data_IF_251734997237
#
_entry.id   IF_251734997237
#
_cell.length_a   1.000
_cell.length_b   1.000
_cell.length_c   1.000
_cell.angle_alpha   90.00
_cell.angle_beta   90.00
_cell.angle_gamma   90.00
#
_symmetry.space_group_name_H-M   'P 1'
#
loop_
_entity.id
_entity.type
_entity.pdbx_description
1 polymer ?
#
# COMPACT_ATOMS: atom_id res chain seq x y z
N UNK A 1 36.62 -11.80 12.70
CA UNK A 1 36.73 -10.49 12.65
C UNK A 1 36.85 -9.70 11.44
N UNK A 2 36.60 -10.87 10.00
CA UNK A 2 36.80 -10.12 8.59
C UNK A 2 34.84 -10.02 8.11
N UNK A 3 34.29 -11.17 9.32
CA UNK A 3 33.07 -11.41 8.83
C UNK A 3 32.02 -10.20 9.22
N UNK A 4 32.63 -9.34 10.19
CA UNK A 4 31.86 -8.51 10.93
C UNK A 4 31.31 -7.12 10.04
N UNK A 5 32.92 -6.91 9.32
CA UNK A 5 33.58 -5.90 8.41
C UNK A 5 32.50 -6.13 6.99
N UNK A 6 33.01 -7.51 6.37
CA UNK A 6 31.42 -7.71 5.18
C UNK A 6 30.15 -7.49 5.46
N UNK A 7 29.28 -7.59 6.21
CA UNK A 7 28.21 -7.54 6.77
C UNK A 7 27.79 -5.87 7.31
N UNK A 8 29.15 -5.66 7.71
CA UNK A 8 28.73 -4.22 7.98
C UNK A 8 28.63 -2.67 6.22
N UNK A 9 29.82 -3.43 5.43
CA UNK A 9 29.58 -2.96 3.75
C UNK A 9 28.31 -3.25 3.09
N UNK A 10 27.67 -4.70 3.33
CA UNK A 10 26.50 -5.07 2.50
C UNK A 10 25.35 -4.57 3.22
N UNK A 11 25.80 -4.14 4.27
CA UNK A 11 24.12 -2.90 4.97
C UNK A 11 24.13 -1.71 4.42
N UNK A 12 25.72 -1.84 4.26
CA UNK A 12 25.70 -0.12 3.95
C UNK A 12 25.45 0.16 2.12
N UNK A 13 25.60 -0.81 1.34
CA UNK A 13 25.84 -0.71 0.29
C UNK A 13 24.07 -1.15 -0.24
N UNK A 14 23.28 -1.75 0.26
CA UNK A 14 21.90 -2.16 0.43
C UNK A 14 21.37 -0.74 1.00
N UNK A 15 21.86 0.15 1.64
CA UNK A 15 21.07 0.90 2.34
C UNK A 15 21.51 2.15 1.11
N UNK A 16 23.11 2.27 0.47
CA UNK A 16 23.06 3.38 -0.22
C UNK A 16 21.85 3.55 -1.88
N UNK A 17 21.67 2.33 -2.36
CA UNK A 17 21.22 1.46 -3.28
C UNK A 17 19.46 1.43 -2.64
N UNK A 18 19.49 1.91 -1.84
CA UNK A 18 18.19 2.00 -1.53
C UNK A 18 17.63 3.69 -1.35
N UNK A 19 18.57 4.45 -0.65
CA UNK A 19 18.36 5.92 -1.06
C UNK A 19 18.35 6.17 -1.95
N UNK A 20 19.55 5.41 -2.85
CA UNK A 20 19.61 6.07 -4.35
C UNK A 20 18.66 5.88 -5.16
N UNK A 21 17.68 4.45 -4.96
CA UNK A 21 16.80 3.90 -6.03
C UNK A 21 15.60 4.99 -5.24
N UNK A 22 15.01 4.75 -4.44
CA UNK A 22 14.54 6.16 -3.60
C UNK A 22 14.88 7.51 -3.85
N UNK A 23 15.65 8.27 -4.24
CA UNK A 23 16.18 9.34 -4.59
C UNK A 23 15.85 9.81 -6.17
N UNK A 24 16.63 8.55 -6.78
CA UNK A 24 16.32 8.76 -8.30
C UNK A 24 14.83 8.36 -9.01
N UNK A 25 14.02 7.81 -7.96
CA UNK A 25 12.66 7.32 -8.25
C UNK A 25 12.29 9.07 -7.59
N UNK A 26 12.68 9.73 -6.69
CA UNK A 26 11.78 10.69 -5.80
C UNK A 26 12.61 12.17 -7.44
N UNK A 27 13.65 12.18 -7.47
CA UNK A 27 14.04 12.85 -9.17
C UNK A 27 13.28 12.77 -9.89
N UNK A 28 12.91 11.60 -10.47
CA UNK A 28 11.69 11.24 -11.73
C UNK A 28 10.77 11.65 -11.49
N UNK A 29 10.14 11.45 -10.05
CA UNK A 29 8.35 11.75 -9.54
C UNK A 29 9.13 13.65 -9.49
N UNK A 30 9.58 14.24 -8.66
CA UNK A 30 9.81 15.40 -8.42
C UNK A 30 9.39 16.65 -9.36
N UNK A 31 10.01 16.14 -11.19
CA UNK A 31 9.33 16.54 -12.05
C UNK A 31 8.23 16.53 -12.34
N UNK A 32 7.10 15.22 -11.82
CA UNK A 32 5.97 15.38 -12.23
C UNK A 32 4.85 16.10 -11.43
N UNK A 33 5.67 16.16 -9.70
CA UNK A 33 5.14 16.95 -8.66
C UNK A 33 4.29 18.59 -9.14
N UNK A 34 4.93 19.02 -10.06
CA UNK A 34 4.51 20.25 -10.29
C UNK A 34 3.00 20.21 -10.52
N UNK A 35 2.16 19.36 -10.97
CA UNK A 35 1.15 19.52 -11.90
C UNK A 35 -0.16 18.37 -11.06
N UNK A 36 -0.33 18.82 -10.18
CA UNK A 36 -1.48 18.17 -8.79
C UNK A 36 -2.21 17.35 -10.21
N UNK A 37 -2.74 17.75 -11.24
CA UNK A 37 -3.60 17.19 -11.70
C UNK A 37 -2.66 15.82 -12.63
N UNK A 38 -1.63 15.43 -12.90
CA UNK A 38 -0.98 14.57 -13.44
C UNK A 38 -0.98 13.54 -12.17
N UNK A 39 -0.28 14.44 -10.91
CA UNK A 39 0.10 13.67 -9.58
C UNK A 39 -1.03 12.61 -9.15
N UNK A 40 -2.49 13.21 -9.43
CA UNK A 40 -3.72 12.83 -9.06
C UNK A 40 -4.25 11.12 -9.73
N UNK A 41 -3.51 11.35 -11.46
CA UNK A 41 -4.17 10.55 -12.29
C UNK A 41 -2.74 9.56 -12.27
N UNK A 42 -1.71 10.20 -11.87
CA UNK A 42 -0.83 8.59 -11.97
C UNK A 42 -0.81 7.95 -10.04
N UNK A 43 -1.57 8.32 -9.04
CA UNK A 43 -1.85 8.14 -8.25
C UNK A 43 -3.12 7.19 -8.62
N UNK A 44 -4.29 7.70 -9.48
CA UNK A 44 -5.45 6.49 -9.84
C UNK A 44 -5.05 5.39 -10.20
N UNK A 45 -3.69 5.22 -11.13
CA UNK A 45 -3.56 4.14 -12.50
C UNK A 45 -2.30 3.35 -11.51
N UNK A 46 -1.86 3.91 -10.25
CA UNK A 46 -1.29 2.77 -9.01
C UNK A 46 -2.16 1.78 -8.54
N UNK A 47 -3.67 2.88 -8.31
CA UNK A 47 -4.49 2.48 -7.51
C UNK A 47 -5.30 1.09 -8.35
N UNK A 48 -5.59 1.57 -9.59
CA UNK A 48 -6.30 0.58 -10.54
C UNK A 48 -5.21 -0.28 -11.08
N UNK A 49 -4.36 -0.42 -10.92
CA UNK A 49 -3.51 -1.24 -11.35
C UNK A 49 -3.46 -2.59 -10.44
N UNK A 50 -3.36 -1.94 -8.77
CA UNK A 50 -3.01 -3.05 -7.72
C UNK A 50 -4.64 -3.54 -7.71
N UNK A 51 -5.31 -2.85 -8.15
CA UNK A 51 -6.91 -4.00 -7.90
C UNK A 51 -7.11 -4.70 -9.15
N UNK A 52 -6.16 -4.57 -10.24
CA UNK A 52 -6.13 -5.57 -11.22
C UNK A 52 -5.40 -6.62 -10.76
N UNK A 53 -4.40 -6.45 -10.12
CA UNK A 53 -3.25 -7.40 -9.62
C UNK A 53 -4.10 -7.99 -8.81
N UNK A 54 -4.74 -8.00 -7.99
CA UNK A 54 -5.89 -8.39 -7.08
C UNK A 54 -6.80 -8.94 -7.31
N UNK A 55 -7.73 -8.76 -8.25
CA UNK A 55 -8.76 -8.96 -9.12
C UNK A 55 -8.43 -10.80 -9.88
N UNK A 56 -6.83 -10.94 -10.05
CA UNK A 56 -6.30 -12.00 -10.69
C UNK A 56 -5.96 -12.85 -9.11
N UNK A 57 -5.72 -12.91 -8.13
CA UNK A 57 -5.09 -13.67 -6.92
C UNK A 57 -6.45 -14.43 -6.30
N UNK A 58 -6.64 -15.42 -6.18
CA UNK A 58 -7.33 -16.36 -5.62
C UNK A 58 -6.52 -16.29 -4.25
N UNK A 59 -7.99 -15.62 -3.59
CA UNK A 59 -7.23 -15.41 -2.14
C UNK A 59 -7.45 -16.73 -0.86
N UNK A 60 -8.53 -17.32 -0.88
CA UNK A 60 -8.75 -18.82 -0.43
C UNK A 60 -7.56 -19.44 -0.34
N UNK A 61 -6.30 -19.77 -1.08
CA UNK A 61 -5.07 -20.48 -1.50
C UNK A 61 -4.66 -19.65 -0.17
N UNK A 62 -3.98 -18.94 0.57
CA UNK A 62 -3.48 -17.96 1.60
C UNK A 62 -4.30 -18.05 2.67
N UNK A 63 -5.17 -18.67 3.25
CA UNK A 63 -6.20 -19.08 4.54
C UNK A 63 -4.51 -19.28 5.85
N UNK A 64 -3.82 -20.31 5.63
CA UNK A 64 -2.97 -20.79 6.36
C UNK A 64 -1.33 -20.88 5.56
N UNK A 65 -0.67 -19.77 4.87
CA UNK A 65 0.13 -19.40 4.42
C UNK A 65 1.52 -19.13 4.97
N UNK A 66 2.48 -19.38 5.47
CA UNK A 66 3.40 -18.56 5.56
C UNK A 66 3.58 -17.02 5.07
N UNK A 67 4.34 -16.40 5.97
CA UNK A 67 4.33 -14.97 5.37
C UNK A 67 5.68 -14.67 4.06
N UNK A 68 6.58 -15.88 4.08
CA UNK A 68 7.77 -15.62 3.16
C UNK A 68 7.74 -16.29 1.84
N UNK A 69 6.09 -17.31 1.87
CA UNK A 69 5.86 -18.26 1.21
C UNK A 69 6.02 -17.78 -0.72
N UNK A 70 6.72 -18.56 -1.47
CA UNK A 70 7.02 -18.09 -2.93
C UNK A 70 5.91 -16.86 -3.44
N UNK A 71 4.59 -17.91 -3.09
CA UNK A 71 3.80 -17.22 -4.02
C UNK A 71 2.77 -15.84 -3.78
N UNK A 72 3.28 -15.81 -2.19
CA UNK A 72 3.08 -14.14 -1.49
C UNK A 72 4.23 -13.27 -1.82
N UNK A 73 5.32 -13.48 -1.74
CA UNK A 73 6.61 -12.89 -2.46
C UNK A 73 6.04 -12.81 -3.77
N UNK A 74 5.75 -13.45 -4.66
CA UNK A 74 4.99 -13.20 -5.76
C UNK A 74 4.37 -12.04 -5.80
N UNK A 75 2.66 -12.54 -5.58
CA UNK A 75 1.76 -11.32 -4.95
C UNK A 75 2.51 -10.30 -4.72
N UNK A 76 3.26 -9.63 -3.55
CA UNK A 76 3.56 -8.36 -2.95
C UNK A 76 4.59 -7.62 -3.85
N UNK A 77 5.61 -8.53 -4.40
CA UNK A 77 6.44 -7.87 -5.57
C UNK A 77 5.15 -7.25 -7.13
N UNK A 78 4.14 -7.71 -6.77
CA UNK A 78 3.31 -6.85 -7.97
C UNK A 78 2.39 -5.72 -7.46
N UNK A 79 2.41 -5.65 -5.93
CA UNK A 79 1.70 -4.27 -5.81
C UNK A 79 2.65 -3.50 -5.42
N UNK A 80 2.42 -2.18 -5.62
CA UNK A 80 2.92 -0.93 -5.68
C UNK A 80 2.45 0.00 -4.99
N UNK A 81 3.27 0.66 -4.44
CA UNK A 81 3.17 1.96 -2.88
C UNK A 81 3.90 3.37 -3.29
N UNK A 82 4.21 3.16 -4.71
CA UNK A 82 5.41 4.09 -5.17
C UNK A 82 4.65 5.33 -4.85
N UNK A 83 3.72 5.51 -5.15
CA UNK A 83 2.92 6.77 -5.72
C UNK A 83 1.63 7.84 -4.41
N UNK A 84 1.18 6.25 -3.98
CA UNK A 84 0.33 6.25 -2.46
C UNK A 84 1.30 6.68 -1.62
N UNK A 85 2.14 6.17 -1.40
CA UNK A 85 3.21 6.55 -0.04
C UNK A 85 3.90 8.27 -0.13
N UNK A 86 3.96 8.40 -1.30
CA UNK A 86 4.35 10.21 -1.90
C UNK A 86 3.64 10.62 -1.83
N UNK A 87 2.68 10.59 -1.43
CA UNK A 87 1.30 11.64 -0.85
C UNK A 87 1.44 12.11 0.62
N UNK A 88 2.16 11.11 1.67
CA UNK A 88 2.77 11.66 2.45
C UNK A 88 4.01 12.34 2.81
N UNK A 89 4.59 12.58 1.71
CA UNK A 89 5.96 13.02 2.03
C UNK A 89 6.14 15.03 1.54
N UNK A 90 6.43 15.80 2.95
CA UNK A 90 6.26 16.69 2.53
C UNK A 90 7.80 17.43 2.22
N UNK A 91 8.00 17.78 1.16
CA UNK A 91 9.46 18.34 0.89
C UNK A 91 8.70 20.36 0.60
N UNK A 92 10.63 20.72 1.31
CA UNK A 92 10.11 22.33 1.38
C UNK A 92 10.01 23.21 0.34
N UNK A 93 10.59 22.39 -0.87
CA UNK A 93 10.24 23.24 -1.93
C UNK A 93 8.94 22.86 -3.00
N UNK A 94 8.22 21.82 -2.51
CA UNK A 94 7.46 21.64 -3.25
C UNK A 94 6.13 21.32 -2.95
N UNK A 95 4.86 21.45 -3.36
CA UNK A 95 3.43 21.89 -3.96
C UNK A 95 2.71 20.60 -3.28
N UNK A 96 3.10 19.50 -2.40
CA UNK A 96 2.19 18.50 -2.14
C UNK A 96 1.21 19.01 -1.39
N UNK A 97 1.62 19.65 -0.53
CA UNK A 97 0.50 20.27 0.11
C UNK A 97 -1.00 20.78 -0.72
N UNK A 98 -1.32 20.75 -1.56
CA UNK A 98 -2.68 20.90 -2.07
C UNK A 98 -3.16 19.87 -3.02
N UNK A 99 -2.24 18.83 -3.14
CA UNK A 99 -3.28 17.48 -3.83
C UNK A 99 -3.00 17.10 -1.77
N UNK A 100 -2.09 16.65 -0.54
CA UNK A 100 -2.53 16.48 0.31
C UNK A 100 -3.84 16.88 0.83
N UNK A 101 -4.54 18.01 0.84
CA UNK A 101 -5.20 19.25 1.39
C UNK A 101 -6.43 18.62 0.89
N UNK A 102 -6.76 18.67 -0.72
CA UNK A 102 -7.25 17.72 -1.92
C UNK A 102 -8.00 16.30 -1.61
N UNK A 103 -7.15 15.73 -0.68
CA UNK A 103 -7.37 14.24 -0.48
C UNK A 103 -8.30 14.51 0.78
N UNK A 104 -7.63 14.99 1.87
CA UNK A 104 -7.83 15.48 2.85
C UNK A 104 -9.08 16.00 3.17
N UNK A 105 -9.80 16.87 1.96
CA UNK A 105 -11.05 17.93 2.01
C UNK A 105 -12.40 16.57 1.48
N UNK A 106 -11.74 15.74 0.66
CA UNK A 106 -12.93 14.50 0.59
C UNK A 106 -13.44 13.46 1.89
N UNK A 107 -13.91 14.13 2.55
CA UNK A 107 -14.37 13.66 4.03
C UNK A 107 -14.91 12.48 4.07
N UNK A 108 -15.61 11.83 4.90
CA UNK A 108 -15.51 10.57 5.69
C UNK A 108 -15.99 9.72 4.30
N UNK A 109 -15.44 8.81 4.46
CA UNK A 109 -15.62 7.38 2.92
C UNK A 109 -16.29 6.37 3.95
N UNK A 110 -17.34 5.93 3.69
CA UNK A 110 -18.11 4.69 4.22
C UNK A 110 -17.89 3.76 3.23
N UNK A 111 -17.55 2.82 3.91
CA UNK A 111 -17.66 1.32 3.46
C UNK A 111 -19.03 0.21 3.09
N UNK A 112 -19.97 1.21 3.01
CA UNK A 112 -21.28 0.69 2.85
C UNK A 112 -21.12 -0.32 1.44
N UNK A 113 -21.80 -1.89 1.85
CA UNK A 113 -21.22 -2.47 0.89
C UNK A 113 -20.15 -3.64 0.71
N UNK A 114 -19.08 -2.99 1.37
CA UNK A 114 -17.57 -3.66 1.18
C UNK A 114 -17.84 -4.49 1.86
N UNK A 115 -17.03 -5.84 2.03
CA UNK A 115 -16.84 -6.97 2.83
C UNK A 115 -15.51 -7.16 3.58
N UNK A 116 -15.59 -5.82 4.54
CA UNK A 116 -13.96 -5.94 5.10
C UNK A 116 -14.26 -6.97 6.72
N UNK A 117 -13.28 -8.11 6.58
CA UNK A 117 -13.34 -9.00 7.57
C UNK A 117 -12.49 -8.43 8.92
N UNK A 118 -12.84 -8.48 10.09
CA UNK A 118 -12.32 -7.97 11.17
C UNK A 118 -12.25 -9.25 11.75
N UNK A 119 -10.84 -9.88 12.65
CA UNK A 119 -10.32 -10.58 13.42
C UNK A 119 -11.22 -10.18 14.59
N UNK A 120 -12.17 -11.31 15.32
CA UNK A 120 -12.81 -10.75 16.97
C UNK A 120 -12.22 -11.05 17.74
N UNK A 121 -12.16 -10.66 18.93
CA UNK A 121 -11.48 -10.88 20.25
C UNK A 121 -11.02 -12.51 20.69
N UNK A 122 -12.01 -13.64 20.04
CA UNK A 122 -11.75 -14.73 20.05
C UNK A 122 -11.01 -15.41 18.98
N UNK A 123 -10.54 -14.56 18.01
CA UNK A 123 -9.58 -15.00 16.70
C UNK A 123 -10.37 -14.99 15.54
N UNK A 124 -11.97 -15.24 15.69
CA UNK A 124 -12.57 -15.90 14.63
C UNK A 124 -12.39 -14.61 13.08
N UNK A 125 -12.19 -14.82 12.11
CA UNK A 125 -12.74 -13.67 11.15
C UNK A 125 -14.53 -13.53 10.61
N UNK A 126 -14.54 -12.54 10.86
CA UNK A 126 -15.80 -12.29 10.97
C UNK A 126 -15.65 -11.19 9.90
N UNK A 127 -17.13 -11.13 8.83
CA UNK A 127 -17.58 -9.68 8.09
C UNK A 127 -17.55 -8.74 9.28
N UNK A 128 -17.36 -7.95 8.94
CA UNK A 128 -17.45 -6.39 9.84
C UNK A 128 -19.02 -5.75 9.60
N UNK A 129 -20.08 -6.34 10.39
CA UNK A 129 -21.06 -5.52 10.73
C UNK A 129 -21.50 -4.32 10.46
N UNK A 130 -20.44 -3.71 11.04
CA UNK A 130 -20.45 -2.04 11.54
C UNK A 130 -20.02 -1.41 9.81
N UNK A 131 -20.55 -0.69 9.83
CA UNK A 131 -19.79 0.73 8.53
C UNK A 131 -18.50 1.12 8.99
N UNK A 132 -16.99 0.96 8.17
CA UNK A 132 -15.96 1.45 8.96
C UNK A 132 -16.17 2.64 8.41
N UNK A 133 -16.05 4.10 9.22
CA UNK A 133 -15.77 5.41 8.60
C UNK A 133 -14.36 6.09 8.69
N UNK A 134 -13.93 6.16 7.42
CA UNK A 134 -12.36 6.54 7.65
C UNK A 134 -12.88 8.11 7.75
N UNK A 135 -12.20 9.18 8.20
CA UNK A 135 -12.22 10.34 8.63
C UNK A 135 -12.08 10.98 7.14
N UNK A 136 -11.34 10.41 6.25
CA UNK A 136 -10.62 11.18 5.01
C UNK A 136 -10.39 9.65 4.30
N UNK A 137 -9.87 9.80 2.67
CA UNK A 137 -8.82 9.19 1.93
C UNK A 137 -7.50 8.89 2.09
N UNK A 138 -7.20 10.14 3.50
CA UNK A 138 -5.67 9.85 3.61
C UNK A 138 -5.23 8.63 4.30
N UNK A 139 -6.68 8.27 5.13
CA UNK A 139 -6.25 7.13 5.82
C UNK A 139 -6.20 6.07 5.53
N UNK A 140 -7.46 5.82 4.57
CA UNK A 140 -7.44 4.43 3.19
C UNK A 140 -6.30 4.33 2.81
N UNK A 141 -5.35 5.43 2.32
CA UNK A 141 -3.92 5.02 1.61
C UNK A 141 -2.94 4.57 2.33
N UNK A 142 -3.04 5.37 3.69
CA UNK A 142 -2.37 5.23 5.21
C UNK A 142 -2.37 3.63 5.39
N UNK A 143 -3.32 3.08 5.36
CA UNK A 143 -3.38 1.44 5.55
C UNK A 143 -2.85 0.69 4.67
N UNK A 144 -3.30 0.69 3.50
CA UNK A 144 -2.87 0.26 1.89
C UNK A 144 -1.46 -0.38 2.07
N UNK A 145 -0.75 1.03 2.05
CA UNK A 145 0.87 1.17 1.91
C UNK A 145 1.51 0.59 3.11
N UNK A 146 1.40 1.30 4.03
CA UNK A 146 1.38 0.27 5.50
C UNK A 146 1.48 -1.24 5.50
N UNK A 147 0.04 -1.71 5.02
CA UNK A 147 -0.31 -3.22 5.06
C UNK A 147 1.00 -3.76 4.12
N UNK A 148 0.67 -3.08 2.77
CA UNK A 148 2.28 -3.67 1.78
C UNK A 148 3.18 -3.68 2.06
N UNK A 149 3.46 -2.51 2.79
CA UNK A 149 4.93 -2.30 3.51
C UNK A 149 5.56 -3.44 4.41
N UNK A 150 4.66 -3.95 5.08
CA UNK A 150 5.04 -4.57 5.97
C UNK A 150 5.01 -6.14 6.05
N UNK A 151 3.62 -6.49 4.97
CA UNK A 151 4.15 -7.85 4.30
C UNK A 151 5.21 -8.03 3.16
N UNK A 152 5.78 -6.85 2.77
CA UNK A 152 6.88 -7.09 2.21
C UNK A 152 8.23 -7.52 3.00
N UNK A 153 7.96 -6.76 3.76
CA UNK A 153 8.79 -6.58 5.15
C UNK A 153 8.91 -8.24 5.59
N UNK A 154 7.51 -8.95 5.92
CA UNK A 154 7.55 -9.99 6.01
C UNK A 154 7.89 -11.17 5.44
N UNK A 155 7.43 -11.20 3.80
CA UNK A 155 7.72 -11.73 3.13
C UNK A 155 9.53 -12.24 2.70
N UNK A 156 10.40 -11.48 3.47
CA UNK A 156 12.11 -11.44 2.93
C UNK A 156 12.37 -12.48 4.01
N UNK A 157 11.55 -12.73 5.04
CA UNK A 157 12.45 -12.88 6.48
C UNK A 157 12.60 -14.42 6.38
N UNK A 158 13.56 -14.99 6.66
CA UNK A 158 13.84 -16.76 6.93
C UNK A 158 12.71 -17.40 7.65
N UNK A 159 13.33 -18.92 8.24
CA UNK A 159 12.11 -19.59 8.53
C UNK A 159 12.43 -19.07 10.16
N UNK A 160 13.28 -19.32 10.91
CA UNK A 160 14.19 -18.88 11.79
C UNK A 160 13.41 -17.41 12.61
N UNK A 161 13.76 -16.60 11.46
CA UNK A 161 13.17 -15.19 11.88
C UNK A 161 11.47 -15.08 11.85
N UNK A 162 11.25 -16.15 11.49
CA UNK A 162 9.78 -16.16 11.00
C UNK A 162 8.97 -16.82 12.62
N UNK A 163 10.07 -17.66 13.02
CA UNK A 163 9.13 -18.35 14.38
C UNK A 163 8.77 -17.08 15.16
N UNK A 164 9.31 -16.33 15.83
CA UNK A 164 9.08 -15.06 16.32
C UNK A 164 7.80 -14.08 16.14
N UNK A 165 7.00 -14.49 14.78
CA UNK A 165 6.38 -13.16 13.84
C UNK A 165 4.94 -14.62 14.44
N UNK A 166 3.60 -13.91 14.66
CA UNK A 166 2.14 -14.65 14.90
C UNK A 166 1.70 -14.72 13.76
N UNK A 167 0.96 -15.70 13.19
CA UNK A 167 0.12 -15.64 12.07
C UNK A 167 -0.50 -14.13 11.50
N UNK A 168 -0.10 -14.02 10.23
CA UNK A 168 -0.67 -12.61 9.49
C UNK A 168 -1.61 -12.85 9.07
N UNK A 169 -2.23 -13.63 8.74
CA UNK A 169 -3.97 -14.01 8.64
C UNK A 169 -3.78 -13.19 7.26
N UNK A 170 -2.51 -13.60 6.14
CA UNK A 170 -2.70 -13.21 4.53
C UNK A 170 -3.82 -12.77 3.88
N UNK A 171 -5.05 -14.07 3.75
CA UNK A 171 -5.79 -14.16 3.28
C UNK A 171 -6.96 -12.96 4.11
N UNK A 172 -7.11 -11.92 5.01
CA UNK A 172 -7.55 -11.23 5.63
C UNK A 172 -7.27 -10.07 5.40
N UNK A 173 -5.62 -9.66 5.11
CA UNK A 173 -4.77 -9.01 4.66
C UNK A 173 -5.49 -8.37 3.18
N UNK A 174 -4.91 -9.57 2.31
CA UNK A 174 -5.28 -9.19 1.22
C UNK A 174 -6.78 -8.59 0.65
N UNK A 175 -7.68 -9.08 1.43
CA UNK A 175 -9.41 -8.74 1.30
C UNK A 175 -9.25 -7.51 1.59
N UNK A 176 -8.79 -7.00 3.32
CA UNK A 176 -8.47 -5.93 3.42
C UNK A 176 -8.24 -4.98 2.56
N UNK A 177 -7.10 -5.29 2.13
CA UNK A 177 -6.03 -4.16 0.85
C UNK A 177 -7.24 -3.97 -0.04
N UNK A 178 -7.66 -4.86 -0.98
CA UNK A 178 -8.56 -4.56 -1.84
C UNK A 178 -9.95 -4.09 -1.89
N UNK A 179 -10.36 -4.28 -0.70
CA UNK A 179 -11.41 -3.16 -0.46
C UNK A 179 -11.20 -1.82 -0.30
N UNK A 180 -9.86 -1.45 0.60
CA UNK A 180 -9.46 -0.12 0.71
C UNK A 180 -9.19 0.48 -0.73
N UNK A 181 -8.44 -0.06 -1.12
CA UNK A 181 -8.21 0.16 -3.26
C UNK A 181 -9.38 0.81 -3.46
N UNK A 182 -10.53 -0.35 -3.57
CA UNK A 182 -12.07 -0.06 -3.92
C UNK A 182 -12.54 1.21 -3.56
N UNK A 183 -12.39 1.80 -1.88
CA UNK A 183 -12.96 2.87 -1.34
C UNK A 183 -12.38 4.01 -2.29
N UNK A 184 -11.05 4.04 -2.46
CA UNK A 184 -9.93 4.83 -2.44
C UNK A 184 -10.60 5.19 -3.93
N UNK A 185 -10.49 4.51 -5.06
CA UNK A 185 -11.33 4.26 -6.11
C UNK A 185 -12.50 4.93 -6.72
N UNK A 186 -13.06 4.80 -5.71
CA UNK A 186 -14.40 5.14 -5.92
C UNK A 186 -14.85 6.69 -5.34
N UNK A 187 -14.17 7.35 -4.07
CA UNK A 187 -13.41 8.55 -4.11
C UNK A 187 -12.24 9.46 -5.16
N UNK A 188 -11.87 8.53 -5.89
CA UNK A 188 -11.50 9.24 -6.88
C UNK A 188 -12.29 9.43 -8.41
N UNK A 189 -12.90 8.45 -8.88
CA UNK A 189 -13.80 8.99 -9.65
C UNK A 189 -14.70 9.84 -9.47
N UNK A 190 -14.66 10.25 -8.37
CA UNK A 190 -15.24 11.69 -8.21
C UNK A 190 -14.82 13.51 -8.52
N UNK A 191 -13.55 12.83 -9.15
CA UNK A 191 -12.53 13.99 -9.22
C UNK A 191 -12.73 14.37 -10.62
N UNK A 192 -12.61 15.64 -11.17
CA UNK A 192 -13.14 16.08 -12.64
C UNK A 192 -12.14 15.70 -13.45
N UNK A 193 -10.79 15.56 -13.18
CA UNK A 193 -9.69 15.22 -13.65
C UNK A 193 -9.37 14.01 -13.93
N UNK A 194 -10.43 12.73 -13.15
CA UNK A 194 -10.12 11.50 -13.20
C UNK A 194 -11.39 10.93 -13.95
N UNK A 195 -12.38 11.78 -14.20
CA UNK A 195 -13.51 10.91 -14.82
C UNK A 195 -13.28 11.34 -16.69
N UNK A 196 -12.10 12.30 -17.11
CA UNK A 196 -12.03 12.77 -17.97
C UNK A 196 -10.69 10.98 -18.54
N UNK A 197 -10.05 10.62 -18.10
CA UNK A 197 -9.61 9.44 -18.03
C UNK A 197 -10.40 8.18 -18.18
N UNK A 198 -11.09 8.17 -17.22
CA UNK A 198 -12.03 6.85 -17.36
C UNK A 198 -13.12 6.64 -17.90
N UNK A 199 -13.38 7.46 -18.96
CA UNK A 199 -14.35 7.11 -20.47
C UNK A 199 -13.12 5.82 -21.50
#
# INVERSE_FOLDING_TARGET
MLETIETGIGVGTKSVDFIETVIGKIEKYQRIRQDTTVYLRLLYIEIVNNLEVLKTVNFDKFSNTKANDPQIKTIIKLLQTDILESVFYKSDENKNIELYEKLRKRGKINNKGQELIKTSNKGDEIKAKSSFVYENILQAISFVVTKIEVMRKYSTLTNEELAIVKNMNLKTRLININQRLLMIKNVMDGFDEIKEMAR
#
